data_IF_749825227695
#
_entry.id   IF_749825227695
#
_cell.length_a   1.000
_cell.length_b   1.000
_cell.length_c   1.000
_cell.angle_alpha   90.00
_cell.angle_beta   90.00
_cell.angle_gamma   90.00
#
_symmetry.space_group_name_H-M   'P 1'
#
loop_
_entity.id
_entity.type
_entity.pdbx_description
1 polymer ?
#
# COMPACT_ATOMS: atom_id res chain seq x y z
N UNK A 1 47.84 -25.67 -25.77
CA UNK A 1 47.60 -24.34 -25.74
C UNK A 1 45.70 -24.53 -26.90
N UNK A 2 45.84 -25.71 -28.14
CA UNK A 2 44.84 -26.01 -28.70
C UNK A 2 43.78 -26.71 -28.16
N UNK A 3 43.66 -27.36 -27.00
CA UNK A 3 43.15 -27.81 -26.44
C UNK A 3 42.69 -27.67 -25.03
N UNK A 4 42.89 -26.28 -24.96
CA UNK A 4 41.93 -25.52 -24.29
C UNK A 4 41.09 -24.35 -24.92
N UNK A 5 41.24 -24.16 -26.43
CA UNK A 5 40.74 -23.73 -26.87
C UNK A 5 39.24 -24.57 -27.41
N UNK A 6 39.70 -25.74 -27.34
CA UNK A 6 38.30 -26.68 -27.87
C UNK A 6 37.25 -26.86 -26.67
N UNK A 7 37.64 -26.77 -25.57
CA UNK A 7 37.16 -26.85 -24.26
C UNK A 7 36.54 -25.60 -24.36
N UNK A 8 36.69 -24.11 -24.46
CA UNK A 8 36.10 -23.15 -24.36
C UNK A 8 35.27 -23.27 -25.21
N UNK A 9 34.85 -23.34 -26.45
CA UNK A 9 33.93 -23.50 -27.41
C UNK A 9 33.03 -24.36 -27.11
N UNK A 10 33.18 -25.54 -26.45
CA UNK A 10 32.21 -26.88 -25.73
C UNK A 10 31.60 -25.97 -24.83
N UNK A 11 31.96 -25.17 -24.12
CA UNK A 11 31.22 -24.59 -22.98
C UNK A 11 30.56 -23.05 -23.27
N UNK A 12 30.56 -22.75 -24.44
CA UNK A 12 29.90 -21.83 -25.28
C UNK A 12 28.77 -22.05 -25.83
N UNK A 13 29.07 -23.24 -26.34
CA UNK A 13 27.35 -23.91 -26.97
C UNK A 13 27.15 -24.54 -26.29
N UNK A 14 27.06 -25.07 -25.25
CA UNK A 14 26.58 -25.57 -24.02
C UNK A 14 25.26 -24.58 -23.53
N UNK A 15 26.03 -23.34 -23.19
CA UNK A 15 25.98 -22.25 -22.30
C UNK A 15 24.57 -21.31 -23.74
N UNK A 16 25.08 -21.93 -24.72
CA UNK A 16 24.15 -20.89 -25.62
C UNK A 16 22.31 -21.51 -26.09
N UNK A 17 22.65 -22.88 -25.55
CA UNK A 17 21.82 -23.74 -26.07
C UNK A 17 20.87 -24.00 -24.54
N UNK A 18 21.37 -24.61 -23.35
CA UNK A 18 21.16 -24.36 -22.51
C UNK A 18 19.83 -22.97 -21.77
N UNK A 19 20.73 -21.47 -21.92
CA UNK A 19 19.98 -20.52 -21.26
C UNK A 19 18.82 -20.27 -21.49
N UNK A 20 18.39 -20.24 -22.95
CA UNK A 20 16.98 -20.03 -23.67
C UNK A 20 16.23 -21.00 -23.35
N UNK A 21 16.10 -21.72 -23.03
CA UNK A 21 15.18 -23.18 -22.17
C UNK A 21 15.17 -22.70 -20.39
N UNK A 22 15.70 -22.13 -20.44
CA UNK A 22 15.34 -21.61 -18.56
C UNK A 22 14.92 -20.29 -18.68
N UNK A 23 15.35 -19.23 -19.34
CA UNK A 23 15.16 -17.85 -19.61
C UNK A 23 13.05 -17.81 -20.14
N UNK A 24 13.07 -19.04 -20.97
CA UNK A 24 11.84 -19.16 -22.05
C UNK A 24 10.75 -19.49 -20.48
N UNK A 25 11.03 -20.47 -19.82
CA UNK A 25 10.02 -21.22 -18.46
C UNK A 25 9.47 -19.48 -17.19
N UNK A 26 10.24 -18.13 -17.28
CA UNK A 26 10.18 -16.81 -16.20
C UNK A 26 9.30 -16.28 -17.65
N UNK A 27 8.65 -16.54 -18.30
CA UNK A 27 7.73 -15.66 -19.19
C UNK A 27 5.99 -16.36 -19.59
N UNK A 28 5.89 -17.31 -18.71
CA UNK A 28 5.08 -17.55 -18.33
C UNK A 28 3.65 -16.63 -17.41
N UNK A 29 2.50 -16.16 -17.97
CA UNK A 29 2.13 -14.82 -17.25
C UNK A 29 1.32 -15.86 -15.75
N UNK A 30 1.62 -16.91 -15.88
CA UNK A 30 0.89 -17.74 -14.86
C UNK A 30 1.29 -18.17 -13.41
N UNK A 31 3.27 -17.14 -13.59
CA UNK A 31 3.84 -17.32 -12.30
C UNK A 31 3.17 -16.54 -11.04
N UNK A 32 3.09 -17.29 -9.86
CA UNK A 32 2.98 -16.29 -9.24
C UNK A 32 3.42 -15.33 -8.60
N UNK A 33 2.85 -14.00 -8.65
CA UNK A 33 3.71 -12.79 -9.35
C UNK A 33 5.06 -12.94 -7.53
N UNK A 34 5.80 -12.48 -7.99
CA UNK A 34 7.39 -12.46 -6.71
C UNK A 34 6.73 -11.69 -5.53
N UNK A 35 7.31 -12.12 -4.42
CA UNK A 35 7.59 -11.40 -2.89
C UNK A 35 7.51 -10.16 -3.22
N UNK A 36 8.76 -9.55 -4.15
CA UNK A 36 8.70 -7.88 -4.34
C UNK A 36 7.56 -8.09 -4.66
N UNK A 37 7.13 -8.47 -5.73
CA UNK A 37 5.85 -7.49 -6.80
C UNK A 37 4.36 -7.36 -6.20
N UNK A 38 4.59 -8.07 -5.12
CA UNK A 38 3.19 -8.48 -3.77
C UNK A 38 3.41 -7.16 -3.22
N UNK A 39 4.55 -7.12 -2.45
CA UNK A 39 4.98 -5.62 -2.06
C UNK A 39 5.16 -4.05 -2.30
N UNK A 40 5.20 -4.71 -3.86
CA UNK A 40 4.87 -3.26 -4.30
C UNK A 40 3.76 -2.86 -4.76
N UNK A 41 2.14 -4.07 -5.11
CA UNK A 41 1.27 -3.81 -5.16
C UNK A 41 0.56 -3.65 -3.89
N UNK A 42 1.01 -3.66 -2.85
CA UNK A 42 0.98 -2.92 -1.34
C UNK A 42 0.64 -1.78 -0.92
N UNK A 43 2.16 -1.62 -1.54
CA UNK A 43 2.61 -0.03 -1.76
C UNK A 43 1.84 1.13 -2.46
N UNK A 44 1.60 0.53 -3.54
CA UNK A 44 0.89 1.70 -4.37
C UNK A 44 -0.55 1.53 -3.75
N UNK A 45 -1.41 0.69 -2.86
CA UNK A 45 -2.71 0.66 -2.37
C UNK A 45 -2.71 1.83 -1.39
N UNK A 46 -1.24 1.63 -0.40
CA UNK A 46 -1.13 2.46 0.84
C UNK A 46 -1.02 4.27 0.13
N UNK A 47 -0.39 4.19 -1.14
CA UNK A 47 -0.20 5.93 -1.61
C UNK A 47 -1.65 5.96 -1.84
N UNK A 48 -1.95 5.20 -2.95
CA UNK A 48 -3.36 5.74 -3.10
C UNK A 48 -4.23 6.11 -1.76
N UNK A 49 -4.43 5.37 -1.00
CA UNK A 49 -5.18 6.05 0.46
C UNK A 49 -4.68 6.86 0.49
N UNK A 50 -3.85 7.42 0.98
CA UNK A 50 -2.52 9.13 1.56
C UNK A 50 -3.49 9.41 0.29
N UNK A 51 -2.90 9.61 -0.99
CA UNK A 51 -3.41 10.63 -1.72
C UNK A 51 -5.01 10.90 -1.51
N UNK A 52 -5.84 9.66 -1.15
CA UNK A 52 -7.31 10.31 -1.06
C UNK A 52 -7.51 11.13 0.22
N UNK A 53 -6.77 10.67 1.52
CA UNK A 53 -7.24 11.45 1.93
C UNK A 53 -6.74 12.66 2.30
N UNK A 54 -5.70 12.83 1.43
CA UNK A 54 -5.13 14.79 1.67
C UNK A 54 -6.10 15.36 0.27
N UNK A 55 -6.79 14.59 -1.04
CA UNK A 55 -7.99 15.07 -1.51
C UNK A 55 -9.45 15.37 -0.60
N UNK A 56 -9.77 14.39 0.48
CA UNK A 56 -10.60 14.80 1.38
C UNK A 56 -10.37 16.27 2.05
N UNK A 57 -9.17 16.44 2.79
CA UNK A 57 -8.15 17.68 3.47
C UNK A 57 -8.76 18.67 2.09
N UNK A 58 -8.35 18.53 1.56
CA UNK A 58 -8.13 19.47 -0.07
C UNK A 58 -9.67 20.30 -0.21
N UNK A 59 -10.31 18.87 -0.06
CA UNK A 59 -12.25 19.92 -0.24
C UNK A 59 -12.77 20.11 0.88
N UNK A 60 -12.30 19.41 1.82
CA UNK A 60 -12.50 20.99 3.08
C UNK A 60 -12.61 22.17 3.07
N UNK A 61 -10.73 22.40 2.94
CA UNK A 61 -10.49 23.65 3.04
C UNK A 61 -10.99 24.76 1.38
N UNK A 62 -11.91 24.15 0.52
CA UNK A 62 -11.87 24.29 -0.85
C UNK A 62 -13.12 24.24 -1.35
N UNK A 63 -14.42 24.55 0.05
CA UNK A 63 -16.05 23.97 -0.57
C UNK A 63 -15.91 22.85 -1.31
N UNK A 64 -15.36 21.81 -0.84
CA UNK A 64 -15.69 20.38 -1.93
C UNK A 64 -15.11 20.42 -3.32
N UNK A 65 -14.56 21.37 -3.68
CA UNK A 65 -14.22 21.44 -5.01
C UNK A 65 -13.41 20.60 -5.29
N UNK A 66 -13.30 19.62 -6.20
CA UNK A 66 -12.34 18.30 -6.46
C UNK A 66 -10.61 19.03 -6.99
N UNK A 67 -9.38 18.87 -6.33
CA UNK A 67 -8.49 19.77 -7.05
C UNK A 67 -7.93 18.70 -8.52
N UNK A 68 -7.36 19.81 -8.96
CA UNK A 68 -7.53 19.76 -10.20
C UNK A 68 -5.96 19.12 -11.15
N UNK A 69 -5.27 18.83 -9.78
CA UNK A 69 -4.08 17.88 -10.17
C UNK A 69 -3.67 17.67 -9.31
N UNK A 70 -2.59 16.28 -9.14
CA UNK A 70 -1.97 16.06 -8.19
C UNK A 70 -1.04 16.76 -7.40
N UNK A 71 -0.60 18.10 -8.56
CA UNK A 71 0.14 18.63 -7.85
C UNK A 71 -0.14 19.67 -6.81
N UNK A 72 -1.34 20.12 -6.62
CA UNK A 72 -2.08 20.92 -5.88
C UNK A 72 -2.36 20.08 -4.08
N UNK A 73 -1.65 18.75 -4.39
CA UNK A 73 -2.18 17.78 -2.58
C UNK A 73 -0.78 17.77 -2.44
N UNK A 74 -0.18 18.19 -3.35
CA UNK A 74 1.84 18.52 -2.39
C UNK A 74 1.68 18.97 -1.47
N UNK A 75 0.88 20.18 -0.99
CA UNK A 75 0.36 21.12 0.36
C UNK A 75 0.15 20.51 1.40
N UNK A 76 -0.49 19.10 0.80
CA UNK A 76 -1.16 18.33 2.07
C UNK A 76 -0.21 16.92 2.29
N UNK A 77 1.05 16.95 1.93
CA UNK A 77 1.83 16.23 1.99
C UNK A 77 1.98 14.99 1.05
N UNK A 78 1.39 15.07 0.11
CA UNK A 78 1.54 13.74 -1.18
C UNK A 78 3.11 14.15 -1.68
N UNK A 79 3.83 13.51 -1.53
CA UNK A 79 5.37 13.67 -2.25
C UNK A 79 5.53 13.38 -3.30
N UNK A 80 6.56 14.13 -4.08
CA UNK A 80 6.82 13.17 -6.02
C UNK A 80 6.90 12.05 -5.41
N UNK A 81 7.80 11.48 -4.66
CA UNK A 81 7.85 9.73 -4.51
C UNK A 81 7.02 9.48 -4.70
N UNK A 82 5.63 9.77 -3.64
CA UNK A 82 4.71 8.81 -3.92
C UNK A 82 4.06 9.23 -5.16
N UNK A 83 4.26 10.00 -6.36
CA UNK A 83 3.56 9.78 -7.21
C UNK A 83 4.18 9.46 -8.31
N UNK A 84 5.31 9.17 -8.11
CA UNK A 84 6.49 8.35 -8.80
C UNK A 84 6.86 7.63 -8.48
N UNK A 85 6.22 6.46 -7.39
CA UNK A 85 6.54 5.35 -6.74
C UNK A 85 7.08 4.43 -7.80
N UNK A 86 7.45 3.80 -7.82
CA UNK A 86 7.77 2.96 -8.97
C UNK A 86 6.76 1.64 -8.94
N UNK A 87 6.41 1.32 -10.15
CA UNK A 87 5.25 0.21 -10.22
C UNK A 87 4.11 0.48 -10.03
N UNK A 88 3.82 1.66 -9.25
CA UNK A 88 2.71 2.62 -9.17
C UNK A 88 2.29 3.55 -10.41
N UNK A 89 1.29 3.39 -11.04
CA UNK A 89 0.82 4.97 -11.80
C UNK A 89 -0.80 5.30 -10.85
N UNK A 90 -0.79 6.71 -11.01
CA UNK A 90 -1.45 6.86 -10.13
C UNK A 90 -2.46 8.19 -11.52
N UNK A 91 -3.87 7.47 -11.68
CA UNK A 91 -4.42 8.52 -12.41
C UNK A 91 -5.88 8.79 -11.50
N UNK A 92 -6.35 10.25 -11.38
CA UNK A 92 -7.09 10.92 -10.96
C UNK A 92 -8.40 10.89 -11.28
N UNK A 93 -9.57 11.01 -10.75
CA UNK A 93 -11.02 10.92 -11.44
C UNK A 93 -10.87 12.43 -11.36
N UNK A 94 -11.81 13.14 -12.95
CA UNK A 94 -11.97 14.33 -12.94
C UNK A 94 -13.38 14.72 -12.39
N UNK A 95 -13.80 14.04 -11.79
CA UNK A 95 -15.24 14.30 -11.79
C UNK A 95 -15.67 14.01 -10.01
N UNK A 96 -14.94 13.06 -9.47
CA UNK A 96 -14.45 12.80 -8.22
C UNK A 96 -13.67 13.67 -7.40
N UNK A 97 -12.41 13.65 -7.92
CA UNK A 97 -11.09 13.71 -7.41
C UNK A 97 -10.28 12.53 -6.66
N UNK A 98 -10.85 11.27 -6.74
CA UNK A 98 -10.43 10.36 -6.17
C UNK A 98 -9.55 9.78 -7.40
N UNK A 99 -8.29 9.26 -6.44
CA UNK A 99 -6.89 8.94 -6.73
C UNK A 99 -6.87 7.32 -6.77
N UNK A 100 -7.03 6.32 -8.51
CA UNK A 100 -6.71 5.29 -8.28
C UNK A 100 -5.35 5.00 -8.99
N UNK A 101 -4.83 3.75 -8.42
CA UNK A 101 -3.90 2.99 -9.14
C UNK A 101 -4.43 2.60 -10.42
N UNK A 102 -3.62 2.85 -11.84
CA UNK A 102 -4.09 2.33 -12.91
C UNK A 102 -2.24 1.37 -13.25
N UNK A 103 -1.38 1.16 -12.63
CA UNK A 103 -0.35 1.01 -13.10
C UNK A 103 -0.44 -0.96 -12.88
N UNK A 104 -1.55 -1.16 -12.35
CA UNK A 104 -2.07 -2.59 -11.93
C UNK A 104 -0.95 -3.37 -11.40
N UNK A 105 -0.39 -2.27 -10.42
CA UNK A 105 1.28 -2.62 -8.89
C UNK A 105 1.28 -3.71 -8.90
N UNK A 106 2.20 -4.84 -9.66
CA UNK A 106 2.30 -5.68 -10.41
C UNK A 106 1.53 -6.72 -9.42
N UNK A 107 0.63 -7.15 -9.40
CA UNK A 107 0.36 -8.63 -9.61
C UNK A 107 -1.42 -8.48 -10.06
N UNK A 108 -2.07 -8.50 -11.39
CA UNK A 108 -2.53 -9.36 -12.01
C UNK A 108 -2.32 -10.19 -13.29
N UNK A 109 -2.30 -11.61 -12.89
CA UNK A 109 -2.87 -12.53 -13.66
C UNK A 109 -3.72 -13.57 -12.36
N UNK A 110 -5.33 -12.73 -13.00
CA UNK A 110 -6.43 -13.06 -12.58
C UNK A 110 -6.74 -13.09 -10.96
N UNK A 111 -6.41 -11.91 -10.26
CA UNK A 111 -7.15 -11.38 -8.98
C UNK A 111 -8.62 -11.32 -9.43
N UNK A 112 -9.48 -12.59 -8.95
CA UNK A 112 -10.74 -11.93 -8.50
C UNK A 112 -10.79 -10.70 -7.74
N UNK A 113 -11.97 -9.82 -7.74
CA UNK A 113 -11.89 -8.63 -7.02
C UNK A 113 -11.22 -9.17 -5.40
N UNK A 114 -10.61 -8.21 -5.05
CA UNK A 114 -10.92 -8.21 -3.59
C UNK A 114 -12.67 -7.81 -3.15
N UNK A 115 -13.52 -8.27 -3.06
CA UNK A 115 -14.29 -8.00 -2.79
C UNK A 115 -13.86 -7.87 -1.25
N UNK A 116 -14.16 -6.60 -0.59
CA UNK A 116 -14.09 -6.28 0.76
C UNK A 116 -15.30 -7.31 0.92
N UNK A 117 -15.48 -8.38 1.04
CA UNK A 117 -16.40 -9.14 1.72
C UNK A 117 -16.34 -8.69 3.28
N UNK A 118 -17.13 -8.31 3.92
CA UNK A 118 -17.10 -7.98 5.14
C UNK A 118 -16.09 -9.14 6.05
N UNK A 119 -15.03 -8.37 6.31
CA UNK A 119 -14.02 -9.22 6.90
C UNK A 119 -14.50 -9.50 8.18
N UNK A 120 -14.80 -10.86 7.91
CA UNK A 120 -15.27 -11.48 9.39
C UNK A 120 -14.00 -11.77 10.58
N UNK A 121 -13.37 -10.55 10.43
CA UNK A 121 -12.66 -10.36 11.54
C UNK A 121 -13.42 -10.22 12.97
N UNK A 122 -13.18 -10.52 14.38
CA UNK A 122 -13.62 -10.13 14.74
C UNK A 122 -14.22 -8.62 14.91
N UNK A 123 -15.56 -8.27 14.76
CA UNK A 123 -16.09 -6.89 15.22
C UNK A 123 -15.18 -6.25 15.38
N UNK A 124 -14.52 -5.05 15.63
CA UNK A 124 -13.67 -3.70 16.26
C UNK A 124 -14.65 -4.34 17.57
N UNK A 125 -14.07 -4.60 18.47
CA UNK A 125 -14.54 -4.48 19.75
C UNK A 125 -15.15 -3.21 20.01
N UNK A 126 -16.50 -3.33 20.16
CA UNK A 126 -17.22 -2.06 20.63
C UNK A 126 -16.35 -1.23 21.33
N UNK A 127 -16.09 0.41 21.58
CA UNK A 127 -15.34 0.91 21.92
C UNK A 127 -15.92 0.83 23.77
N UNK A 128 -15.15 0.92 24.18
CA UNK A 128 -15.17 0.71 25.53
C UNK A 128 -16.42 1.44 26.46
N UNK A 129 -17.33 0.92 26.59
CA UNK A 129 -18.60 2.84 27.31
C UNK A 129 -17.38 3.24 27.88
N UNK A 130 -17.78 4.77 27.24
CA UNK A 130 -17.01 5.79 28.41
C UNK A 130 -16.99 5.21 29.28
N UNK A 131 -15.61 5.35 30.06
CA UNK A 131 -15.52 4.90 31.06
C UNK A 131 -16.61 6.26 32.40
N UNK A 132 -17.39 4.86 32.74
CA UNK A 132 -18.38 6.07 33.82
C UNK A 132 -18.09 7.36 34.72
N UNK A 133 -18.63 8.17 34.19
CA UNK A 133 -18.38 9.23 35.01
C UNK A 133 -17.59 9.61 36.04
N UNK A 134 -16.28 10.35 35.64
CA UNK A 134 -15.69 10.83 36.83
C UNK A 134 -16.76 12.20 36.83
N UNK A 135 -16.97 12.42 37.95
CA UNK A 135 -18.19 13.27 38.84
C UNK A 135 -17.13 14.54 38.84
N UNK A 136 -18.33 15.57 38.06
CA UNK A 136 -17.19 16.73 37.76
C UNK A 136 -16.76 17.10 38.89
N UNK A 137 -16.01 18.10 39.53
CA UNK A 137 -15.91 18.99 40.28
C UNK A 137 -16.22 19.95 39.93
N UNK A 138 -16.22 21.22 40.98
CA UNK A 138 -16.96 22.43 41.08
C UNK A 138 -15.49 22.84 40.77
N UNK A 139 -15.02 23.54 39.30
CA UNK A 139 -13.84 24.29 38.78
C UNK A 139 -12.95 23.31 37.48
N UNK A 140 -13.70 22.46 36.85
CA UNK A 140 -13.80 21.98 35.78
C UNK A 140 -12.43 21.26 35.35
N UNK A 141 -11.38 20.91 36.79
CA UNK A 141 -10.73 20.22 36.40
C UNK A 141 -10.73 18.70 36.96
N UNK A 142 -10.46 17.86 35.66
CA UNK A 142 -10.80 16.74 35.38
C UNK A 142 -9.63 15.86 35.45
N UNK A 143 -9.59 15.37 37.23
CA UNK A 143 -8.44 14.71 38.02
C UNK A 143 -8.46 13.08 37.26
N UNK A 144 -7.59 12.70 36.89
CA UNK A 144 -6.99 11.02 36.42
C UNK A 144 -7.35 10.17 37.63
N UNK A 145 -7.98 9.22 37.29
CA UNK A 145 -8.57 8.04 37.97
C UNK A 145 -6.98 7.59 38.62
N UNK A 146 -6.39 7.67 39.64
CA UNK A 146 -5.31 7.11 40.08
C UNK A 146 -6.03 5.98 41.40
N UNK A 147 -5.51 4.50 40.08
CA UNK A 147 -6.00 3.60 41.04
C UNK A 147 -5.05 2.99 42.58
N UNK A 148 -6.19 3.28 43.47
CA UNK A 148 -5.89 3.30 45.01
C UNK A 148 -5.21 2.15 45.12
N UNK A 149 -4.03 1.53 44.95
CA UNK A 149 -3.73 0.13 45.18
C UNK A 149 -3.81 -0.20 46.45
N UNK A 150 -5.17 -0.83 46.86
CA UNK A 150 -5.71 -1.44 48.23
C UNK A 150 -4.26 -2.46 48.85
N UNK A 151 -3.88 -2.06 49.99
CA UNK A 151 -2.69 -2.64 50.84
C UNK A 151 -3.60 -3.83 51.25
N UNK A 152 -3.24 -5.09 51.19
CA UNK A 152 -3.48 -6.57 52.05
C UNK A 152 -2.11 -7.06 52.30
N UNK A 153 -1.86 -6.79 53.98
CA UNK A 153 -1.47 -7.38 54.83
C UNK A 153 -1.92 -7.70 56.14
#
# INVERSE_FOLDING_TARGET
MIGLLVAIAVLIILAGLWVPRIAARHSEPSQAATPTERGLGVACGEYAAQMNQAVQIYKTDHDDQPPRSLDELKRYGVTDDMIHAEGCSFQMDPASGAVYDTGGGRAQPGAAPVTLGPSGGPAPAAPPPPPNGGTRGPGGVTIPNIPTSGGGL
#
